data_IF_675337001855
#
_entry.id   IF_675337001855
#
_cell.length_a   1.000
_cell.length_b   1.000
_cell.length_c   1.000
_cell.angle_alpha   90.00
_cell.angle_beta   90.00
_cell.angle_gamma   90.00
#
_symmetry.space_group_name_H-M   'P 1'
#
loop_
_entity.id
_entity.type
_entity.pdbx_description
1 polymer ?
#
# COMPACT_ATOMS: atom_id res chain seq x y z
N UNK A 1 1.63 -3.10 -10.73
CA UNK A 1 0.49 -2.38 -10.11
C UNK A 1 0.26 -1.26 -11.10
N UNK A 2 -1.16 -0.31 -10.84
CA UNK A 2 -1.21 0.62 -11.45
C UNK A 2 -1.51 2.17 -10.07
N UNK A 3 -1.58 2.84 -10.93
CA UNK A 3 -1.90 4.26 -9.63
C UNK A 3 -3.68 3.34 -8.87
N UNK A 4 -4.23 2.73 -9.30
CA UNK A 4 -5.33 2.08 -8.40
C UNK A 4 -5.37 1.57 -7.74
N UNK A 5 -4.26 0.62 -7.83
CA UNK A 5 -4.02 -0.17 -6.68
C UNK A 5 -3.15 0.79 -5.12
N UNK A 6 -2.56 1.50 -5.07
CA UNK A 6 -2.29 2.49 -4.58
C UNK A 6 -3.30 3.28 -3.64
N UNK A 7 -4.66 4.01 -4.68
CA UNK A 7 -5.66 4.04 -4.25
C UNK A 7 -6.34 3.30 -2.89
N UNK A 8 -6.54 1.37 -3.50
CA UNK A 8 -7.25 1.00 -3.32
C UNK A 8 -6.87 0.55 -1.56
N UNK A 9 -5.20 0.62 -1.67
CA UNK A 9 -4.30 0.14 -0.34
C UNK A 9 -4.85 1.25 0.67
N UNK A 10 -4.60 2.66 0.29
CA UNK A 10 -4.70 3.82 1.11
C UNK A 10 -6.16 3.72 1.77
N UNK A 11 -7.05 3.68 0.93
CA UNK A 11 -8.25 3.11 1.65
C UNK A 11 -8.63 2.36 2.39
N UNK A 12 -7.77 1.20 2.38
CA UNK A 12 -7.79 0.09 3.16
C UNK A 12 -7.53 1.10 4.77
N UNK A 13 -5.67 1.20 4.46
CA UNK A 13 -5.34 1.63 5.50
C UNK A 13 -6.01 2.88 6.35
N UNK A 14 -6.74 3.33 5.73
CA UNK A 14 -7.96 4.89 6.59
C UNK A 14 -8.70 3.95 7.59
N UNK A 15 -9.24 2.88 7.17
CA UNK A 15 -10.16 1.67 7.82
C UNK A 15 -9.52 0.82 8.99
N UNK A 16 -8.39 0.88 8.56
CA UNK A 16 -7.63 -0.88 9.77
C UNK A 16 -6.71 -0.42 9.93
N UNK A 17 -6.06 -0.77 10.88
CA UNK A 17 -4.30 -0.77 11.22
C UNK A 17 -3.63 -1.37 10.26
N UNK A 18 -2.25 -0.51 10.04
CA UNK A 18 -1.40 -1.78 9.44
C UNK A 18 -0.94 -3.56 9.73
N UNK A 19 -1.26 -3.60 11.18
CA UNK A 19 -1.29 -4.75 11.65
C UNK A 19 -1.77 -5.58 11.49
N UNK A 20 -3.29 -5.30 11.46
CA UNK A 20 -4.58 -6.00 10.85
C UNK A 20 -4.20 -5.89 9.25
N UNK A 21 -3.84 -5.14 8.35
CA UNK A 21 -3.90 -5.56 6.89
C UNK A 21 -2.82 -6.26 6.83
N UNK A 22 -1.15 -6.41 7.78
CA UNK A 22 -0.68 -7.99 7.42
C UNK A 22 -1.48 -8.77 7.75
N UNK A 23 -2.23 -9.08 8.98
CA UNK A 23 -2.60 -10.47 9.16
C UNK A 23 -4.21 -10.72 7.88
N UNK A 24 -4.57 -9.32 7.11
CA UNK A 24 -5.83 -9.89 6.48
C UNK A 24 -4.71 -10.40 4.94
N UNK A 25 -3.37 -9.79 4.63
CA UNK A 25 -3.19 -10.25 3.39
C UNK A 25 -2.63 -11.49 3.35
N UNK A 26 -1.67 -12.08 4.93
CA UNK A 26 -1.33 -13.51 5.40
C UNK A 26 -2.84 -14.48 4.88
N UNK A 27 -4.06 -13.71 5.49
CA UNK A 27 -5.36 -14.65 5.32
C UNK A 27 -6.08 -15.00 4.15
N UNK A 28 -5.13 -14.03 3.23
CA UNK A 28 -6.21 -14.22 2.00
C UNK A 28 -5.14 -14.76 0.96
N UNK A 29 -3.56 -14.81 0.77
CA UNK A 29 -2.68 -15.33 0.26
C UNK A 29 -1.90 -15.97 0.97
N UNK A 30 -1.89 -16.17 1.98
CA UNK A 30 -0.90 -17.33 2.66
C UNK A 30 0.23 -16.47 3.22
N UNK A 31 0.68 -16.93 4.08
CA UNK A 31 1.81 -16.13 4.64
C UNK A 31 3.27 -16.57 3.66
N UNK A 32 3.07 -18.20 3.21
CA UNK A 32 4.58 -18.49 2.25
C UNK A 32 4.33 -18.22 1.19
N UNK A 33 3.34 -17.41 0.52
CA UNK A 33 3.20 -16.81 -0.81
C UNK A 33 3.64 -15.27 -0.89
N UNK A 34 3.92 -14.67 0.56
CA UNK A 34 4.31 -13.16 0.32
C UNK A 34 5.59 -13.21 0.97
N UNK A 35 6.33 -12.09 -0.26
CA UNK A 35 7.27 -11.49 0.53
C UNK A 35 7.43 -10.10 0.83
N UNK A 36 7.38 -9.76 2.01
CA UNK A 36 7.13 -8.83 2.73
C UNK A 36 8.17 -7.83 2.49
N UNK A 37 9.36 -7.98 1.57
CA UNK A 37 10.63 -7.23 1.55
C UNK A 37 10.26 -6.99 0.22
N UNK A 38 9.32 -7.37 -1.08
CA UNK A 38 8.96 -6.31 -2.13
C UNK A 38 7.84 -5.73 -1.67
N UNK A 39 7.16 -6.68 -1.41
CA UNK A 39 5.73 -6.44 -0.92
C UNK A 39 5.88 -4.27 -0.68
N UNK A 40 6.69 -4.21 0.57
CA UNK A 40 6.78 -2.86 1.47
C UNK A 40 7.92 -2.40 0.25
N UNK A 41 8.59 -2.60 -0.45
CA UNK A 41 9.23 -1.82 -1.33
C UNK A 41 8.70 -1.36 -2.38
N UNK A 42 7.43 -2.24 -2.90
CA UNK A 42 6.72 -1.89 -3.95
C UNK A 42 5.46 -0.64 -3.99
N UNK A 43 5.83 -0.53 -2.31
CA UNK A 43 4.68 0.39 -1.74
C UNK A 43 5.36 1.92 -1.57
N UNK A 44 6.33 2.04 -2.19
CA UNK A 44 7.17 3.27 -1.95
C UNK A 44 7.70 3.11 -3.27
N UNK A 45 7.74 2.53 -4.38
CA UNK A 45 8.39 2.37 -5.45
C UNK A 45 7.21 3.66 -6.90
N UNK A 46 7.05 4.66 -6.69
CA UNK A 46 5.98 5.32 -7.99
C UNK A 46 6.14 5.41 -8.70
N UNK A 47 7.96 5.49 -9.47
CA UNK A 47 8.36 5.53 -10.81
C UNK A 47 7.47 4.41 -11.23
N UNK A 48 7.00 3.30 -11.32
CA UNK A 48 6.57 2.17 -12.17
C UNK A 48 5.26 2.97 -12.61
N UNK A 49 4.20 3.54 -11.37
CA UNK A 49 3.10 3.63 -11.91
C UNK A 49 2.47 5.20 -12.23
N UNK A 50 3.37 6.29 -12.60
CA UNK A 50 3.32 7.56 -12.70
C UNK A 50 2.47 7.85 -14.14
N UNK A 51 3.04 7.20 -14.90
CA UNK A 51 2.30 7.24 -16.31
C UNK A 51 0.33 6.77 -16.03
N UNK A 52 0.46 5.72 -15.04
CA UNK A 52 -1.06 5.01 -15.09
C UNK A 52 -2.19 6.61 -15.19
N UNK A 53 -3.35 6.53 -15.36
CA UNK A 53 -4.45 7.18 -15.13
C UNK A 53 -4.56 6.96 -13.69
N UNK A 54 -4.87 8.47 -13.10
CA UNK A 54 -5.75 8.30 -11.85
C UNK A 54 -7.34 8.19 -12.17
N UNK A 55 -7.45 7.25 -10.97
CA UNK A 55 -8.65 6.32 -10.92
C UNK A 55 -10.17 7.35 -10.73
N UNK A 56 -11.43 7.32 -11.77
CA UNK A 56 -12.39 7.84 -11.84
C UNK A 56 -13.06 8.54 -10.54
N UNK A 57 -13.29 7.56 -9.86
CA UNK A 57 -13.77 8.12 -8.46
C UNK A 57 -13.03 7.94 -7.16
N UNK A 58 -12.23 9.24 -7.51
CA UNK A 58 -10.95 9.22 -6.61
C UNK A 58 -11.60 10.78 -5.41
N UNK A 59 -11.59 10.45 -4.22
CA UNK A 59 -11.80 11.24 -3.22
C UNK A 59 -10.63 11.94 -3.05
N UNK A 60 -9.73 11.46 -2.65
CA UNK A 60 -8.31 12.29 -2.93
C UNK A 60 -7.22 12.32 -4.32
N UNK A 61 -6.31 12.88 -4.46
CA UNK A 61 -5.02 12.79 -5.13
C UNK A 61 -4.25 11.92 -5.28
N UNK A 62 -3.51 11.83 -6.40
CA UNK A 62 -2.53 10.52 -6.45
C UNK A 62 -1.28 11.69 -5.23
N UNK A 63 -0.90 12.98 -5.51
CA UNK A 63 -0.30 13.48 -4.26
C UNK A 63 -0.48 12.71 -2.84
N UNK A 64 -1.92 13.50 -2.46
CA UNK A 64 -1.94 12.83 -1.03
C UNK A 64 -2.16 11.20 -0.86
N UNK A 65 -2.31 10.95 -1.63
CA UNK A 65 -1.96 9.09 -1.59
C UNK A 65 -0.36 8.88 -1.34
N UNK A 66 0.43 9.77 -2.03
CA UNK A 66 1.84 9.48 -1.72
C UNK A 66 2.40 9.64 -0.68
N UNK A 67 1.48 10.80 -0.31
CA UNK A 67 1.87 11.67 1.10
C UNK A 67 1.34 10.75 2.63
N UNK A 68 0.44 9.90 2.17
CA UNK A 68 -0.21 9.03 3.21
C UNK A 68 0.87 8.07 3.13
N UNK A 69 1.23 7.49 2.59
CA UNK A 69 1.97 6.29 2.42
C UNK A 69 3.51 6.90 2.99
N UNK A 70 3.95 7.83 2.72
CA UNK A 70 5.15 8.01 3.26
C UNK A 70 5.09 8.53 4.38
N UNK A 71 3.62 9.13 5.04
CA UNK A 71 3.95 9.87 6.17
C UNK A 71 3.98 7.89 7.48
N UNK A 72 3.52 6.72 6.65
CA UNK A 72 2.83 5.52 7.38
C UNK A 72 4.19 4.38 7.11
N UNK A 73 5.23 5.23 6.45
CA UNK A 73 6.55 4.35 6.09
C UNK A 73 7.10 3.53 7.36
N UNK A 74 7.80 4.69 8.68
CA UNK A 74 8.15 3.78 9.37
C UNK A 74 7.37 2.68 10.24
N UNK A 75 5.77 2.65 9.57
CA UNK A 75 5.01 1.82 10.67
C UNK A 75 4.98 0.84 9.88
N UNK A 76 4.66 0.73 8.62
CA UNK A 76 5.05 -0.22 7.30
C UNK A 76 5.78 -0.77 7.83
N UNK A 77 6.82 -0.21 7.49
CA UNK A 77 8.56 -1.34 7.68
C UNK A 77 8.76 -1.85 9.07
N UNK A 78 8.72 -1.24 10.01
CA UNK A 78 8.50 -2.07 11.77
C UNK A 78 7.59 -3.51 11.06
N UNK A 79 6.12 -3.11 10.93
CA UNK A 79 5.32 -4.01 10.77
C UNK A 79 5.33 -5.34 10.01
N UNK A 80 5.88 -5.19 8.88
CA UNK A 80 5.82 -5.80 7.07
C UNK A 80 7.54 -6.60 7.49
N UNK A 81 8.40 -5.72 8.21
CA UNK A 81 9.59 -6.35 8.22
C UNK A 81 10.48 -6.72 9.27
N UNK A 82 9.60 -6.56 10.52
CA UNK A 82 10.06 -7.29 11.79
C UNK A 82 9.74 -8.92 12.01
#
# INVERSE_FOLDING_TARGET
>A
AEKKDYFDIVFIMKNISIKELKDLMIKKFSEDRLNWYHITKSLFFFEDVEGSPDPICEEISWDEVKEFLLSKRREIESIFLE
#
